data_IF_508455649612
#
_entry.id   IF_508455649612
#
_cell.length_a   1.000
_cell.length_b   1.000
_cell.length_c   1.000
_cell.angle_alpha   90.00
_cell.angle_beta   90.00
_cell.angle_gamma   90.00
#
_symmetry.space_group_name_H-M   'P 1'
#
loop_
_entity.id
_entity.type
_entity.pdbx_description
1 polymer ?
#
# COMPACT_ATOMS: atom_id res chain seq x y z
N UNK A 1 7.83 -15.29 -15.82
CA UNK A 1 6.67 -15.55 -15.99
C UNK A 1 5.37 -14.53 -14.80
N UNK A 2 4.66 -13.71 -15.68
CA UNK A 2 4.15 -12.65 -15.07
C UNK A 2 2.71 -13.58 -14.54
N UNK A 3 2.63 -13.46 -13.46
CA UNK A 3 0.98 -14.01 -13.43
C UNK A 3 0.10 -12.88 -13.26
N UNK A 4 -1.55 -13.31 -13.95
CA UNK A 4 -1.98 -12.25 -14.19
C UNK A 4 -3.03 -12.54 -13.16
N UNK A 5 -3.42 -11.57 -12.21
CA UNK A 5 -4.56 -11.75 -11.34
C UNK A 5 -5.76 -10.80 -11.87
N UNK A 6 -7.22 -11.99 -11.77
CA UNK A 6 -7.97 -11.27 -12.32
C UNK A 6 -9.12 -11.11 -10.98
N UNK A 7 -9.29 -9.64 -10.36
CA UNK A 7 -10.17 -9.29 -9.29
C UNK A 7 -11.72 -9.07 -10.11
N UNK A 8 -12.86 -9.80 -9.05
CA UNK A 8 -13.79 -9.52 -9.66
C UNK A 8 -14.55 -8.51 -8.23
N UNK A 9 -15.46 -7.89 -8.90
CA UNK A 9 -16.59 -6.91 -7.56
C UNK A 9 -16.70 -7.49 -6.65
N UNK A 10 -16.63 -7.17 -5.34
CA UNK A 10 -17.21 -8.25 -4.25
C UNK A 10 -16.37 -9.02 -3.88
N UNK A 11 -14.90 -9.49 -4.43
CA UNK A 11 -14.22 -10.47 -4.15
C UNK A 11 -13.36 -10.15 -2.52
N UNK A 12 -13.52 -10.93 -1.73
CA UNK A 12 -12.84 -10.78 -0.64
C UNK A 12 -11.73 -11.67 -0.93
N UNK A 13 -10.19 -11.66 -0.03
CA UNK A 13 -9.25 -11.86 -0.10
C UNK A 13 -9.15 -12.99 0.69
N UNK A 14 -8.69 -14.47 0.40
CA UNK A 14 -9.17 -15.32 1.81
C UNK A 14 -8.00 -15.44 2.48
N UNK A 15 -8.26 -16.01 3.51
CA UNK A 15 -7.45 -16.22 4.75
C UNK A 15 -6.07 -16.08 4.61
N UNK A 16 -5.54 -17.40 3.91
CA UNK A 16 -4.60 -17.60 3.04
C UNK A 16 -3.33 -16.22 2.81
N UNK A 17 -4.49 -15.11 1.46
CA UNK A 17 -3.58 -14.32 1.18
C UNK A 17 -3.59 -13.06 2.65
N UNK A 18 -4.45 -13.31 2.99
CA UNK A 18 -4.60 -12.24 4.51
C UNK A 18 -3.12 -12.82 5.59
N UNK A 19 -2.80 -13.86 5.44
CA UNK A 19 -1.60 -14.32 6.09
C UNK A 19 -0.46 -14.01 5.45
N UNK A 20 -0.56 -14.11 3.90
CA UNK A 20 0.98 -13.82 3.39
C UNK A 20 1.40 -12.13 3.64
N UNK A 21 0.10 -11.46 3.70
CA UNK A 21 0.28 -10.08 3.78
C UNK A 21 0.55 -9.58 4.80
N UNK A 22 0.38 -10.19 6.25
CA UNK A 22 0.95 -10.21 7.40
C UNK A 22 2.48 -10.66 7.57
N UNK A 23 2.47 -11.56 6.80
CA UNK A 23 4.37 -12.18 7.00
C UNK A 23 4.68 -10.88 6.00
N UNK A 24 4.37 -10.49 5.21
CA UNK A 24 5.52 -9.84 4.37
C UNK A 24 4.94 -8.16 5.24
N UNK A 25 4.31 -8.14 5.70
CA UNK A 25 4.57 -6.89 6.58
C UNK A 25 5.43 -6.99 7.91
N UNK A 26 6.15 -7.94 8.13
CA UNK A 26 7.14 -8.16 9.38
C UNK A 26 8.40 -8.12 8.62
N UNK A 27 8.27 -8.04 7.29
CA UNK A 27 9.48 -7.92 6.79
C UNK A 27 10.08 -6.67 6.54
N UNK A 28 12.05 -6.55 6.63
CA UNK A 28 12.26 -5.08 6.17
C UNK A 28 12.53 -4.44 5.07
N UNK A 29 11.80 -3.61 4.73
CA UNK A 29 11.86 -2.82 3.86
C UNK A 29 13.01 -2.69 3.34
N UNK A 30 13.68 -3.19 1.77
CA UNK A 30 14.76 -3.30 1.61
C UNK A 30 14.49 -1.89 0.51
N UNK A 31 15.42 -0.97 0.68
CA UNK A 31 15.53 -0.02 -0.42
C UNK A 31 16.74 -0.16 -1.82
N UNK A 32 16.52 0.69 -2.88
CA UNK A 32 17.71 0.07 -3.62
C UNK A 32 17.61 1.49 -4.24
N UNK A 33 19.28 1.99 -5.10
CA UNK A 33 19.31 3.00 -5.74
C UNK A 33 17.78 3.54 -6.51
N UNK A 34 17.39 3.12 -7.32
CA UNK A 34 16.11 3.34 -7.92
C UNK A 34 14.92 3.62 -7.32
N UNK A 35 14.85 3.31 -5.81
CA UNK A 35 14.02 3.59 -4.68
C UNK A 35 14.64 3.65 -2.95
N UNK A 36 15.31 4.91 -2.89
CA UNK A 36 15.36 4.95 -2.17
C UNK A 36 14.72 5.58 -1.14
N UNK A 37 14.70 5.22 0.52
CA UNK A 37 13.83 5.74 1.10
C UNK A 37 13.30 7.39 1.20
N UNK A 38 12.06 7.53 1.69
CA UNK A 38 11.40 8.60 1.33
C UNK A 38 12.21 9.64 2.57
N UNK A 39 12.07 11.02 2.13
CA UNK A 39 13.36 12.07 2.93
C UNK A 39 11.79 12.30 4.13
N UNK A 40 12.02 12.70 5.13
CA UNK A 40 11.09 12.74 6.38
C UNK A 40 10.16 14.14 5.59
N UNK A 41 10.38 14.98 5.15
CA UNK A 41 9.38 15.89 4.28
C UNK A 41 8.38 15.22 3.13
N UNK A 42 9.32 14.13 2.62
CA UNK A 42 8.08 13.87 1.37
C UNK A 42 7.19 12.60 1.95
N UNK A 43 7.82 11.66 3.13
CA UNK A 43 6.69 11.01 4.25
C UNK A 43 5.69 12.30 4.60
N UNK A 44 6.20 13.56 5.06
CA UNK A 44 4.93 14.39 5.53
C UNK A 44 4.08 14.68 4.60
N UNK A 45 4.57 14.88 3.07
CA UNK A 45 3.24 15.45 2.01
C UNK A 45 2.72 14.42 1.29
N UNK A 46 3.34 13.15 1.69
CA UNK A 46 2.45 12.21 1.30
C UNK A 46 1.11 11.47 1.87
N UNK A 47 1.95 11.87 3.64
CA UNK A 47 0.44 11.80 4.48
C UNK A 47 -0.11 12.61 4.79
N UNK A 48 0.26 14.20 4.18
CA UNK A 48 -0.97 15.27 4.24
C UNK A 48 -2.11 14.75 2.90
N UNK A 49 -1.73 14.09 1.75
CA UNK A 49 -1.87 14.72 0.81
C UNK A 49 -3.25 12.86 0.92
N UNK A 50 -3.11 12.09 1.35
CA UNK A 50 -3.66 10.87 2.01
C UNK A 50 -4.94 11.69 2.80
N UNK A 51 -4.62 12.21 4.00
CA UNK A 51 -5.53 12.64 4.76
C UNK A 51 -6.37 14.20 3.92
N UNK A 52 -6.05 14.67 2.85
CA UNK A 52 -6.82 15.51 2.87
C UNK A 52 -7.86 14.84 1.15
N UNK A 53 -7.40 13.59 0.71
CA UNK A 53 -8.32 12.88 -0.10
C UNK A 53 -9.28 12.32 0.91
N UNK A 54 -8.71 11.83 1.80
CA UNK A 54 -9.91 10.86 2.54
C UNK A 54 -11.26 12.01 3.24
N UNK A 55 -10.42 13.27 3.92
CA UNK A 55 -11.50 14.09 3.71
C UNK A 55 -12.50 14.26 3.03
N UNK A 56 -11.49 15.17 1.74
CA UNK A 56 -12.82 15.24 0.26
C UNK A 56 -14.42 14.27 0.10
N UNK A 57 -13.45 12.56 0.34
CA UNK A 57 -14.18 11.50 0.12
C UNK A 57 -15.41 11.71 1.10
N UNK A 58 -14.88 12.09 2.68
CA UNK A 58 -16.20 12.14 3.04
C UNK A 58 -17.30 12.91 3.18
N UNK A 59 -16.75 14.10 2.50
CA UNK A 59 -17.80 15.15 2.30
C UNK A 59 -18.05 15.10 0.54
N UNK A 60 -17.66 14.41 0.01
CA UNK A 60 -18.46 14.13 -1.22
C UNK A 60 -19.72 13.14 -1.04
#
# INVERSE_FOLDING_TARGET
>A
MTKTFTIKDGQAPTQEQLEEVRAAAKREIQFDEDSPELSPAMFKAFRCSVAQRNRKKKNA
#
